data_IF_062145136806
#
_entry.id   IF_062145136806
#
_cell.length_a   1.000
_cell.length_b   1.000
_cell.length_c   1.000
_cell.angle_alpha   90.00
_cell.angle_beta   90.00
_cell.angle_gamma   90.00
#
_symmetry.space_group_name_H-M   'P 1'
#
loop_
_entity.id
_entity.type
_entity.pdbx_description
1 polymer ?
#
# COMPACT_ATOMS: atom_id res chain seq x y z
N UNK A 1 -7.16 10.44 -16.71
CA UNK A 1 -7.16 8.85 -15.69
C UNK A 1 -5.81 8.91 -16.40
N UNK A 2 -4.46 8.51 -15.70
CA UNK A 2 -3.52 7.88 -15.85
C UNK A 2 -3.06 8.17 -14.25
N UNK A 3 -3.03 7.31 -13.39
CA UNK A 3 -2.40 7.33 -12.30
C UNK A 3 -1.42 6.02 -12.09
N UNK A 4 -0.08 6.33 -12.03
CA UNK A 4 0.86 5.37 -12.12
C UNK A 4 1.50 5.77 -11.07
N UNK A 5 0.81 4.97 -9.87
CA UNK A 5 1.27 4.92 -8.42
C UNK A 5 2.63 4.34 -8.47
N UNK A 6 3.55 4.38 -7.58
CA UNK A 6 5.16 3.58 -7.43
C UNK A 6 5.43 3.85 -6.45
N UNK A 7 4.84 2.47 -5.87
CA UNK A 7 5.10 2.03 -4.24
C UNK A 7 6.68 2.28 -3.38
N UNK A 8 7.48 3.34 -3.11
CA UNK A 8 8.62 3.64 -2.39
C UNK A 8 9.00 2.48 -1.83
N UNK A 9 10.39 1.90 -1.43
CA UNK A 9 10.41 0.90 -0.22
C UNK A 9 9.91 1.34 0.75
N UNK A 10 9.41 -0.17 1.38
CA UNK A 10 9.19 -0.18 2.86
C UNK A 10 10.37 -0.31 3.35
N UNK A 11 10.37 0.69 4.26
CA UNK A 11 11.61 1.00 5.39
C UNK A 11 11.36 0.63 6.43
N UNK A 12 10.23 0.34 6.89
CA UNK A 12 9.84 -0.30 8.42
C UNK A 12 10.12 -1.77 9.28
N UNK A 13 9.65 -1.97 9.99
CA UNK A 13 9.50 -3.57 10.92
C UNK A 13 8.19 -4.22 10.03
N UNK A 14 8.47 -5.48 9.70
CA UNK A 14 7.41 -6.37 9.21
C UNK A 14 6.35 -6.49 10.33
N UNK A 15 4.99 -6.25 9.88
CA UNK A 15 3.57 -6.84 11.38
C UNK A 15 4.15 -8.07 11.43
N UNK A 16 4.62 -8.84 10.96
CA UNK A 16 4.57 -10.10 11.23
C UNK A 16 5.51 -11.07 11.73
N UNK A 17 6.26 -10.51 13.31
CA UNK A 17 7.83 -11.58 13.32
C UNK A 17 8.04 -12.86 12.65
N UNK A 18 8.90 -12.76 12.38
CA UNK A 18 9.52 -14.71 11.69
C UNK A 18 8.76 -15.54 13.31
N UNK A 19 9.25 -15.42 14.41
CA UNK A 19 8.69 -15.74 15.84
C UNK A 19 7.44 -16.16 15.85
N UNK A 20 6.29 -14.90 15.60
CA UNK A 20 4.67 -15.18 15.72
C UNK A 20 4.87 -15.75 14.63
N UNK A 21 5.09 -15.79 13.45
CA UNK A 21 4.57 -16.82 12.23
C UNK A 21 4.56 -18.03 12.73
N UNK A 22 6.13 -18.85 13.03
CA UNK A 22 6.82 -19.82 13.10
C UNK A 22 5.91 -20.28 14.42
N UNK A 23 5.38 -19.43 15.50
CA UNK A 23 4.38 -20.16 16.50
C UNK A 23 3.01 -20.07 15.73
N UNK A 24 2.10 -19.51 14.86
CA UNK A 24 1.41 -19.55 13.94
C UNK A 24 1.38 -20.92 13.06
N UNK A 25 2.12 -21.22 12.22
CA UNK A 25 2.59 -22.50 11.36
C UNK A 25 2.97 -23.96 12.61
N UNK A 26 3.43 -23.71 13.58
CA UNK A 26 3.65 -24.64 14.71
C UNK A 26 5.10 -25.08 14.11
N UNK A 27 5.81 -24.36 13.92
CA UNK A 27 7.17 -24.87 13.22
C UNK A 27 8.55 -24.47 14.50
N UNK A 28 8.77 -25.20 14.67
CA UNK A 28 10.12 -25.26 15.90
C UNK A 28 11.71 -25.01 15.46
N UNK A 29 11.46 -25.77 14.47
CA UNK A 29 12.98 -25.91 13.44
C UNK A 29 13.87 -24.20 13.01
N UNK A 30 14.62 -24.29 12.80
CA UNK A 30 15.09 -22.91 11.60
C UNK A 30 15.60 -23.44 10.08
N UNK A 31 15.13 -24.79 10.11
CA UNK A 31 15.37 -25.42 8.51
C UNK A 31 14.31 -24.40 7.66
N UNK A 32 13.13 -23.96 7.85
CA UNK A 32 12.49 -23.03 6.91
C UNK A 32 12.70 -21.54 7.64
N UNK A 33 13.18 -21.14 8.12
CA UNK A 33 13.23 -19.91 8.68
C UNK A 33 13.75 -18.82 7.52
N UNK A 34 14.67 -19.21 6.53
CA UNK A 34 14.23 -18.37 5.15
C UNK A 34 13.25 -18.14 4.42
N UNK A 35 12.92 -19.59 4.31
CA UNK A 35 11.32 -18.99 3.48
C UNK A 35 10.36 -18.54 3.97
N UNK A 36 10.20 -18.56 5.85
CA UNK A 36 8.74 -18.37 5.86
C UNK A 36 9.13 -16.73 6.29
N UNK A 37 10.44 -16.34 6.14
CA UNK A 37 10.90 -14.61 6.21
C UNK A 37 10.16 -14.25 5.00
N UNK A 38 10.41 -15.07 3.48
CA UNK A 38 9.50 -14.57 2.43
C UNK A 38 8.41 -14.56 2.08
N UNK A 39 7.83 -15.65 3.21
CA UNK A 39 6.47 -15.77 2.74
C UNK A 39 5.66 -14.44 3.67
N UNK A 40 6.50 -13.67 4.52
CA UNK A 40 5.75 -12.64 5.73
C UNK A 40 5.54 -11.74 4.25
N UNK A 41 6.67 -11.17 3.89
CA UNK A 41 7.10 -10.46 2.77
C UNK A 41 5.88 -10.21 1.65
N UNK A 42 5.19 -11.51 0.72
CA UNK A 42 4.81 -11.69 -0.02
C UNK A 42 3.17 -11.66 0.17
N UNK A 43 3.07 -11.88 1.98
CA UNK A 43 1.80 -11.76 2.45
C UNK A 43 1.39 -10.42 2.96
N UNK A 44 2.77 -9.66 3.29
CA UNK A 44 2.31 -8.36 3.38
C UNK A 44 1.77 -7.77 1.59
N UNK A 45 2.66 -7.97 0.99
CA UNK A 45 2.40 -6.96 -0.92
C UNK A 45 1.22 -7.93 -1.30
N UNK A 46 0.56 -9.22 -1.28
CA UNK A 46 -0.70 -9.24 -1.42
C UNK A 46 -1.69 -8.85 -0.75
N UNK A 47 -1.78 -8.20 0.33
CA UNK A 47 -2.59 -7.80 1.32
C UNK A 47 -3.00 -6.58 0.37
N UNK A 48 -1.70 -6.03 0.70
CA UNK A 48 -1.51 -4.64 -0.09
C UNK A 48 -2.21 -4.41 -1.83
N UNK A 49 -2.04 -5.13 -2.09
CA UNK A 49 -2.63 -5.30 -3.55
C UNK A 49 -4.00 -5.60 -3.36
N UNK A 50 -4.31 -6.35 -2.55
CA UNK A 50 -6.18 -6.66 -3.04
C UNK A 50 -6.66 -5.80 -2.39
N UNK A 51 -6.04 -5.37 -0.83
CA UNK A 51 -7.06 -4.17 -0.29
C UNK A 51 -6.49 -2.55 -0.62
N UNK A 52 -5.61 -2.32 -0.87
CA UNK A 52 -5.13 -1.49 -1.61
C UNK A 52 -4.84 -0.37 0.42
N UNK A 53 -4.73 -1.06 1.08
CA UNK A 53 -4.86 -0.77 2.58
C UNK A 53 -3.69 -0.69 3.29
N UNK A 54 -2.83 0.29 4.03
CA UNK A 54 -1.77 0.34 4.23
C UNK A 54 -1.88 -0.51 5.91
N UNK A 55 -1.27 -1.69 5.36
CA UNK A 55 -1.01 -2.27 7.26
C UNK A 55 0.20 -1.99 8.00
N UNK A 56 0.69 -1.46 6.75
CA UNK A 56 2.61 -0.63 7.72
C UNK A 56 2.81 0.50 7.05
N UNK A 57 3.32 1.43 7.61
CA UNK A 57 4.08 2.61 7.28
C UNK A 57 5.10 2.21 5.91
N UNK A 58 4.39 3.04 4.85
CA UNK A 58 4.57 2.63 3.35
C UNK A 58 5.16 4.61 2.92
N UNK A 59 6.10 4.46 1.94
CA UNK A 59 6.57 5.56 1.14
C UNK A 59 6.29 5.36 -0.06
N UNK A 60 5.41 6.60 -0.39
CA UNK A 60 4.48 6.46 -1.88
C UNK A 60 5.02 7.38 -2.61
N UNK A 61 5.00 7.39 -3.99
CA UNK A 61 4.83 8.56 -4.79
C UNK A 61 4.41 8.08 -5.91
N UNK A 62 3.49 9.11 -6.06
CA UNK A 62 2.05 9.06 -6.84
C UNK A 62 2.57 10.29 -8.52
N UNK A 63 2.26 9.93 -9.80
CA UNK A 63 2.03 10.54 -10.98
C UNK A 63 0.92 10.93 -11.37
N UNK A 64 0.85 12.27 -11.42
CA UNK A 64 -0.18 12.83 -12.89
C UNK A 64 0.19 13.22 -13.83
N UNK A 65 -0.66 13.30 -14.57
CA UNK A 65 -0.67 14.30 -15.83
C UNK A 65 -1.09 15.43 -16.02
N UNK A 66 -2.32 16.09 -15.23
CA UNK A 66 -3.37 17.03 -15.26
C UNK A 66 -3.57 17.22 -13.88
N UNK A 67 -3.53 18.19 -13.87
CA UNK A 67 -4.63 19.28 -12.79
C UNK A 67 -5.81 18.55 -13.02
N UNK A 68 -6.34 17.92 -11.16
CA UNK A 68 -7.81 17.68 -10.87
C UNK A 68 -8.42 19.31 -9.74
N UNK A 69 -9.47 19.01 -9.03
CA UNK A 69 -9.20 19.82 -8.10
C UNK A 69 -9.23 19.27 -6.81
N UNK A 70 -9.19 17.91 -7.10
CA UNK A 70 -9.02 16.94 -5.99
C UNK A 70 -8.70 15.83 -6.72
N UNK A 71 -7.28 15.28 -5.76
CA UNK A 71 -6.79 14.25 -5.97
C UNK A 71 -6.84 13.06 -5.27
N UNK A 72 -7.39 11.73 -5.39
CA UNK A 72 -7.71 10.38 -4.87
C UNK A 72 -6.30 10.09 -4.53
N UNK A 73 -5.85 9.40 -4.00
CA UNK A 73 -4.90 9.07 -3.68
C UNK A 73 -4.87 7.40 -3.19
N UNK A 74 -4.00 6.41 -3.85
CA UNK A 74 -4.45 5.08 -4.43
C UNK A 74 -4.52 4.26 -3.03
N UNK A 75 -3.88 4.63 -2.13
CA UNK A 75 -3.80 3.67 -0.98
C UNK A 75 -4.33 4.40 0.50
N UNK A 76 -5.44 3.59 0.77
CA UNK A 76 -5.98 3.72 2.21
C UNK A 76 -4.97 3.96 3.62
N UNK A 77 -5.76 4.58 4.39
CA UNK A 77 -4.25 5.00 5.57
C UNK A 77 -4.68 6.40 5.76
N UNK A 78 -3.42 7.02 6.68
CA UNK A 78 -3.54 8.49 7.39
C UNK A 78 -2.09 8.50 6.32
N UNK A 79 -2.66 9.79 5.72
CA UNK A 79 -0.73 10.09 5.41
C UNK A 79 -0.39 11.23 6.44
N UNK A 80 0.88 10.49 6.58
CA UNK A 80 1.55 11.49 7.58
C UNK A 80 3.00 12.28 7.50
N UNK A 81 4.14 12.54 7.98
CA UNK A 81 5.22 12.84 7.47
C UNK A 81 4.78 14.48 6.95
N UNK A 82 5.77 14.75 5.93
CA UNK A 82 5.90 16.16 5.05
C UNK A 82 5.34 15.37 3.88
N UNK A 83 4.43 15.85 3.00
CA UNK A 83 3.93 15.47 2.13
C UNK A 83 4.46 16.67 1.25
N UNK A 84 5.25 16.07 0.00
CA UNK A 84 6.00 16.84 -1.02
C UNK A 84 5.27 17.01 -2.35
N UNK A 85 4.58 17.62 -3.05
CA UNK A 85 3.81 18.25 -4.20
C UNK A 85 4.76 18.81 -5.32
N UNK A 86 4.85 18.37 -6.46
CA UNK A 86 6.36 18.92 -7.30
C UNK A 86 5.68 18.61 -8.49
N UNK A 87 5.68 19.99 -9.72
CA UNK A 87 5.42 19.70 -11.56
C UNK A 87 6.74 20.41 -11.89
N UNK A 88 6.22 19.72 -13.11
CA UNK A 88 6.99 20.63 -13.96
C UNK A 88 6.31 21.83 -14.80
N UNK A 89 6.99 22.74 -14.61
CA UNK A 89 6.38 24.21 -15.33
C UNK A 89 6.84 24.07 -16.80
N UNK A 90 6.25 24.99 -17.68
CA UNK A 90 6.23 25.46 -19.49
C UNK A 90 7.53 25.21 -19.69
N UNK A 91 8.59 25.65 -18.44
CA UNK A 91 10.24 25.29 -19.10
C UNK A 91 10.69 24.39 -18.95
N UNK A 92 9.92 23.40 -18.30
CA UNK A 92 10.24 22.02 -18.04
C UNK A 92 11.63 21.89 -16.92
N UNK A 93 10.88 22.95 -16.09
CA UNK A 93 11.59 22.84 -14.56
C UNK A 93 10.89 22.31 -13.73
N UNK A 94 11.61 21.80 -12.40
CA UNK A 94 10.77 21.03 -11.68
C UNK A 94 10.51 22.11 -10.28
N UNK A 95 8.97 22.25 -10.23
CA UNK A 95 8.67 23.45 -9.08
C UNK A 95 8.40 22.58 -7.56
N UNK A 96 8.29 22.94 -6.72
CA UNK A 96 7.75 22.40 -5.38
C UNK A 96 6.75 23.10 -4.65
N UNK A 97 5.25 23.10 -4.39
CA UNK A 97 4.13 23.70 -3.52
C UNK A 97 4.27 23.61 -2.35
N UNK A 98 3.88 24.10 -1.81
CA UNK A 98 3.67 24.39 -0.51
C UNK A 98 2.46 24.32 0.21
N UNK A 99 2.59 22.83 1.00
CA UNK A 99 1.09 22.50 1.54
C UNK A 99 0.85 24.36 2.38
N UNK A 100 -0.58 23.67 2.56
CA UNK A 100 -1.58 24.88 3.22
C UNK A 100 -1.83 26.39 2.39
N UNK A 101 -0.75 26.07 1.31
CA UNK A 101 -0.69 27.27 0.37
C UNK A 101 -1.23 27.01 -0.90
N UNK A 102 -0.57 26.08 -1.36
CA UNK A 102 -1.08 25.74 -2.75
C UNK A 102 -1.59 23.84 -2.74
N UNK A 103 -1.90 23.86 -1.63
CA UNK A 103 -2.72 22.43 -1.99
C UNK A 103 -2.51 21.88 -0.39
N UNK A 104 -4.05 21.24 -0.19
CA UNK A 104 -3.94 20.53 1.55
C UNK A 104 -4.17 19.64 0.97
N UNK A 105 -3.77 18.31 2.16
CA UNK A 105 -4.16 17.01 2.53
C UNK A 105 -5.09 16.86 3.21
N UNK A 106 -6.17 15.71 2.90
CA UNK A 106 -7.31 15.60 3.64
C UNK A 106 -7.33 14.47 4.19
N UNK A 107 -7.30 13.72 5.36
CA UNK A 107 -7.17 12.32 5.74
C UNK A 107 -8.67 12.58 6.35
N UNK A 108 -9.26 11.85 5.35
CA UNK A 108 -11.46 11.74 5.39
C UNK A 108 -11.43 9.63 5.30
N UNK A 109 -11.86 9.48 6.57
CA UNK A 109 -12.56 7.80 6.83
C UNK A 109 -11.22 7.09 6.10
N UNK A 110 -9.54 6.89 6.53
CA UNK A 110 -8.81 6.31 5.59
C UNK A 110 -8.81 6.17 4.42
N UNK A 111 -9.87 7.21 3.28
CA UNK A 111 -8.88 7.65 2.15
C UNK A 111 -8.47 9.01 1.86
N UNK A 112 -7.56 9.42 1.57
CA UNK A 112 -6.40 10.32 1.92
C UNK A 112 -6.65 11.51 0.43
N UNK A 113 -6.96 12.17 0.42
CA UNK A 113 -7.17 13.65 -0.38
C UNK A 113 -6.06 14.46 -1.23
N UNK A 114 -5.52 14.83 -1.75
CA UNK A 114 -5.54 16.00 -1.83
C UNK A 114 -6.00 17.53 -2.90
N UNK A 115 -6.40 18.20 -2.20
CA UNK A 115 -7.33 19.40 -2.58
C UNK A 115 -6.12 20.51 -2.98
N UNK A 116 -5.91 20.68 -4.40
CA UNK A 116 -5.71 22.00 -4.84
C UNK A 116 -6.05 23.42 -4.54
N UNK A 117 -5.38 24.05 -4.32
CA UNK A 117 -5.74 25.13 -3.70
C UNK A 117 -5.46 26.95 -4.90
N UNK A 118 -4.06 25.66 -5.54
CA UNK A 118 -3.72 27.03 -6.68
C UNK A 118 -3.72 25.88 -8.18
N UNK A 119 -3.48 26.00 -9.15
CA UNK A 119 -3.04 25.28 -10.29
C UNK A 119 -1.94 26.01 -11.34
N UNK A 120 -1.12 25.13 -11.63
CA UNK A 120 -0.24 26.18 -11.80
C UNK A 120 -0.13 25.36 -13.72
N UNK A 121 0.34 26.30 -15.01
CA UNK A 121 0.60 26.11 -16.12
C UNK A 121 1.88 24.46 -16.23
N UNK A 122 1.28 23.50 -16.91
CA UNK A 122 2.64 22.66 -17.09
C UNK A 122 3.05 22.20 -18.42
N UNK A 123 3.93 21.48 -18.14
CA UNK A 123 4.64 20.95 -19.72
C UNK A 123 3.89 19.48 -19.91
N UNK A 124 3.89 19.26 -21.35
CA UNK A 124 2.97 18.27 -21.86
C UNK A 124 4.20 16.66 -21.27
N UNK A 125 3.60 16.25 -19.96
CA UNK A 125 4.50 15.10 -20.33
C UNK A 125 3.41 13.81 -19.38
N UNK A 126 3.75 13.25 -19.21
CA UNK A 126 2.79 12.13 -18.23
C UNK A 126 2.49 12.04 -16.90
N UNK A 127 4.08 12.95 -16.38
CA UNK A 127 4.71 12.44 -14.96
C UNK A 127 4.77 14.10 -14.39
N UNK A 128 3.78 15.02 -14.90
CA UNK A 128 4.33 16.41 -15.05
C UNK A 128 3.79 16.44 -13.60
N UNK A 129 3.21 15.71 -12.98
CA UNK A 129 2.91 16.12 -11.38
C UNK A 129 3.34 14.77 -10.35
N UNK A 130 3.95 15.35 -9.82
CA UNK A 130 4.68 13.92 -8.72
C UNK A 130 4.46 14.42 -7.51
N UNK A 131 3.21 13.47 -6.33
CA UNK A 131 3.30 13.56 -5.21
C UNK A 131 3.76 12.82 -4.26
N UNK A 132 4.67 12.57 -3.56
CA UNK A 132 5.38 11.81 -2.33
C UNK A 132 4.76 12.28 -1.39
N UNK A 133 4.60 11.27 -0.53
CA UNK A 133 3.81 11.12 0.94
C UNK A 133 4.48 9.80 1.78
N UNK A 134 4.21 9.83 2.69
CA UNK A 134 4.30 8.59 3.21
C UNK A 134 2.77 8.21 4.18
N UNK A 135 2.51 7.18 4.12
CA UNK A 135 0.95 6.90 4.67
C UNK A 135 1.25 5.59 5.98
N UNK A 136 0.24 5.64 6.65
CA UNK A 136 0.45 4.89 7.61
C UNK A 136 -1.09 3.96 7.97
N UNK A 137 -1.08 3.34 8.60
CA UNK A 137 -2.62 2.63 9.18
C UNK A 137 -3.29 3.59 9.42
N UNK A 138 -4.89 3.35 9.32
CA UNK A 138 -5.65 4.35 9.78
C UNK A 138 -6.02 4.22 11.51
N UNK A 139 -5.74 3.26 11.80
CA UNK A 139 -6.14 2.62 13.13
C UNK A 139 -5.89 1.51 13.61
N UNK A 140 -5.80 0.63 14.76
CA UNK A 140 -4.75 -0.76 15.40
C UNK A 140 -5.71 -1.39 14.84
N UNK A 141 -7.31 -1.28 14.64
CA UNK A 141 -8.07 -2.30 14.60
C UNK A 141 -8.19 -3.50 13.10
N UNK A 142 -7.53 -1.99 12.22
CA UNK A 142 -7.43 -2.22 10.30
C UNK A 142 -6.22 -3.13 10.95
N UNK A 143 -5.34 -2.52 10.96
CA UNK A 143 -3.80 -3.48 11.82
C UNK A 143 -4.21 -5.10 11.84
N UNK A 144 -4.78 -5.20 12.86
CA UNK A 144 -5.33 -6.20 13.34
C UNK A 144 -5.77 -7.56 12.53
N UNK A 145 -6.72 -6.79 11.92
CA UNK A 145 -7.27 -7.83 11.02
C UNK A 145 -6.27 -7.82 9.91
N UNK A 146 -5.69 -7.20 9.31
CA UNK A 146 -5.11 -7.31 8.15
C UNK A 146 -4.19 -8.37 8.75
N UNK A 147 -3.47 -8.16 9.45
CA UNK A 147 -2.08 -9.47 10.30
C UNK A 147 -3.11 -10.91 10.14
N UNK A 148 -4.38 -11.02 10.42
CA UNK A 148 -5.17 -12.37 10.44
C UNK A 148 -5.19 -12.55 9.13
N UNK A 149 -5.31 -11.87 8.12
CA UNK A 149 -5.63 -12.16 6.12
C UNK A 149 -3.57 -12.79 6.24
N UNK A 150 -2.79 -12.01 6.64
CA UNK A 150 -1.63 -12.45 6.47
C UNK A 150 -0.94 -13.78 6.94
N UNK A 151 -1.55 -13.91 8.36
CA UNK A 151 -1.65 -15.19 8.41
C UNK A 151 -1.87 -16.72 7.98
N UNK A 152 -3.16 -16.49 7.72
CA UNK A 152 -4.13 -17.01 6.34
C UNK A 152 -3.05 -17.52 5.14
N UNK A 153 -2.77 -15.96 4.46
CA UNK A 153 -1.57 -16.40 3.26
C UNK A 153 -0.57 -17.39 3.82
N UNK A 154 0.68 -17.00 4.91
CA UNK A 154 1.87 -17.52 5.07
C UNK A 154 1.22 -19.22 5.62
N UNK A 155 0.58 -19.77 6.24
CA UNK A 155 -0.44 -21.24 6.46
C UNK A 155 -1.03 -21.53 4.51
N UNK A 156 -1.17 -20.90 4.04
CA UNK A 156 -1.57 -21.28 2.62
C UNK A 156 -0.64 -21.61 2.10
N UNK A 157 0.34 -20.54 1.82
CA UNK A 157 1.73 -20.63 0.72
C UNK A 157 2.68 -21.55 1.68
N UNK A 158 2.63 -21.73 2.79
CA UNK A 158 3.47 -22.77 3.21
C UNK A 158 3.30 -23.92 3.22
N UNK A 159 1.93 -24.50 3.65
CA UNK A 159 1.30 -25.64 3.24
C UNK A 159 1.00 -25.90 1.92
N UNK A 160 1.31 -25.10 0.60
CA UNK A 160 1.28 -25.73 -0.64
C UNK A 160 2.36 -25.00 -1.66
N UNK A 161 3.55 -25.95 -1.23
CA UNK A 161 4.70 -25.51 -1.70
C UNK A 161 4.92 -25.90 -2.86
N UNK A 162 4.52 -26.19 -3.42
CA UNK A 162 4.47 -27.40 -4.96
C UNK A 162 3.26 -26.78 -5.85
N UNK A 163 3.66 -26.33 -6.85
CA UNK A 163 2.85 -25.95 -7.96
C UNK A 163 1.99 -26.52 -8.90
N UNK A 164 2.71 -28.11 -8.58
CA UNK A 164 1.48 -29.25 -9.29
C UNK A 164 1.08 -30.09 -7.80
N UNK A 165 -0.55 -29.85 -7.34
CA UNK A 165 -0.87 -31.01 -6.00
C UNK A 165 -1.67 -31.99 -7.38
N UNK A 166 -1.87 -32.88 -7.66
CA UNK A 166 -2.97 -33.65 -8.35
C UNK A 166 -3.94 -33.73 -7.57
N UNK A 167 -4.57 -33.61 -6.24
CA UNK A 167 -5.25 -32.49 -5.57
C UNK A 167 -5.41 -31.46 -6.00
N UNK A 168 -7.03 -31.15 -6.09
CA UNK A 168 -7.51 -29.55 -6.08
C UNK A 168 -6.54 -28.66 -5.74
N UNK A 169 -6.19 -27.57 -6.55
CA UNK A 169 -5.36 -26.33 -6.22
C UNK A 169 -6.60 -25.86 -5.37
N UNK A 170 -6.37 -25.69 -3.85
CA UNK A 170 -6.87 -25.11 -3.38
C UNK A 170 -7.15 -23.24 -3.46
N UNK A 171 -8.41 -23.21 -3.56
CA UNK A 171 -8.71 -21.86 -3.73
C UNK A 171 -8.11 -20.75 -2.51
N UNK A 172 -7.80 -19.45 -2.69
CA UNK A 172 -7.51 -18.63 -1.67
C UNK A 172 -8.46 -19.28 -0.57
N UNK A 173 -7.98 -19.13 0.68
CA UNK A 173 -8.88 -19.66 1.84
C UNK A 173 -10.21 -18.53 2.06
N UNK A 174 -11.24 -19.05 2.14
CA UNK A 174 -12.58 -18.10 2.15
C UNK A 174 -12.60 -17.26 3.35
N UNK A 175 -12.08 -17.77 4.39
CA UNK A 175 -11.71 -16.32 5.52
C UNK A 175 -10.60 -15.13 4.94
N UNK A 176 -9.96 -15.48 4.41
CA UNK A 176 -9.32 -14.51 3.72
C UNK A 176 -10.03 -13.68 3.22
N UNK A 177 -10.52 -13.88 1.82
CA UNK A 177 -11.29 -13.60 0.89
C UNK A 177 -12.72 -12.63 1.45
N UNK A 178 -12.93 -12.82 2.58
CA UNK A 178 -14.11 -12.69 3.35
C UNK A 178 -13.26 -11.09 4.25
N UNK A 179 -11.98 -11.03 4.54
CA UNK A 179 -11.35 -10.30 5.07
C UNK A 179 -11.07 -8.96 4.10
N UNK A 180 -10.31 -9.61 3.11
CA UNK A 180 -10.15 -8.49 1.56
C UNK A 180 -11.57 -7.64 1.17
N UNK A 181 -12.16 -8.11 1.32
CA UNK A 181 -13.75 -7.92 0.52
C UNK A 181 -13.98 -6.55 1.09
N UNK A 182 -13.84 -6.54 3.02
CA UNK A 182 -14.19 -5.37 4.04
C UNK A 182 -13.28 -4.20 3.76
N UNK A 183 -12.18 -4.48 3.17
CA UNK A 183 -10.93 -3.34 2.87
C UNK A 183 -10.58 -2.88 1.81
N UNK A 184 -11.65 -3.76 0.97
CA UNK A 184 -10.94 -3.36 -0.90
C UNK A 184 -11.78 -2.01 -0.97
N UNK A 185 -10.87 -1.18 -1.23
CA UNK A 185 -11.21 0.17 -1.57
C UNK A 185 -11.42 0.13 -3.40
N UNK A 186 -12.43 0.34 -3.73
CA UNK A 186 -12.29 0.92 -5.19
C UNK A 186 -12.14 2.24 -5.59
N UNK A 187 -10.88 2.63 -6.32
CA UNK A 187 -10.67 3.66 -6.72
C UNK A 187 -11.37 3.81 -7.99
N UNK A 188 -12.30 4.53 -7.58
CA UNK A 188 -13.12 4.77 -8.91
C UNK A 188 -12.78 6.06 -9.83
#
# INVERSE_FOLDING_TARGET
MAQQGKIGIYSGTELISLAEAKAYLRVDTSTDDSYITELIKIARLQVLRDTHTAAVELDVTEYFSKWENCFHLQYSGKVSGSPVLKYYDTNNAQQTLTQNTDYRVINYMGMPKVEMINTFSLYDRVDAISFKYDIEPENADNVRTLKIAMYMLIQHFYDNRSPVSYLKVDEMPLGYRNIVNQYKNYIW
#
